data_IF_954315800885
#
_entry.id   IF_954315800885
#
_cell.length_a   1.000
_cell.length_b   1.000
_cell.length_c   1.000
_cell.angle_alpha   90.00
_cell.angle_beta   90.00
_cell.angle_gamma   90.00
#
_symmetry.space_group_name_H-M   'P 1'
#
loop_
_entity.id
_entity.type
_entity.pdbx_description
1 polymer ?
#
# COMPACT_ATOMS: atom_id res chain seq x y z
N UNK A 1 4.37 -21.70 4.32
CA UNK A 1 5.89 -21.04 4.69
C UNK A 1 7.11 -20.65 3.72
N UNK A 2 7.48 -19.57 3.89
CA UNK A 2 8.49 -18.51 2.70
C UNK A 2 7.95 -18.13 1.31
N UNK A 3 7.01 -18.21 1.10
CA UNK A 3 6.07 -17.38 0.13
C UNK A 3 5.58 -15.92 0.76
N UNK A 4 5.31 -14.90 -0.86
CA UNK A 4 5.02 -13.48 -0.11
C UNK A 4 4.32 -13.75 -1.25
N UNK A 5 3.01 -12.73 -1.57
CA UNK A 5 2.74 -11.60 -2.21
C UNK A 5 3.00 -10.12 -2.26
N UNK A 6 2.48 -8.90 -2.65
CA UNK A 6 3.24 -7.90 -3.04
C UNK A 6 2.18 -7.02 -2.50
N UNK A 7 2.85 -5.82 -2.17
CA UNK A 7 1.81 -4.51 -1.77
C UNK A 7 1.49 -3.72 -3.07
N UNK A 8 0.90 -2.94 -3.38
CA UNK A 8 0.51 -1.89 -4.38
C UNK A 8 1.64 -1.29 -4.95
N UNK A 9 2.78 -0.77 -3.89
CA UNK A 9 3.92 -0.41 -4.28
C UNK A 9 5.13 -1.20 -3.62
N UNK A 10 5.35 -2.06 -4.77
CA UNK A 10 5.96 -3.41 -4.17
C UNK A 10 7.22 -3.82 -3.72
N UNK A 11 8.09 -2.58 -4.32
CA UNK A 11 9.63 -2.39 -4.16
C UNK A 11 10.17 -2.72 -5.57
N UNK A 12 11.86 -3.01 -5.27
CA UNK A 12 12.47 -2.93 -6.51
C UNK A 12 11.92 -3.76 -7.75
N UNK A 13 11.31 -5.26 -7.14
CA UNK A 13 11.30 -6.40 -8.23
C UNK A 13 9.84 -7.05 -7.70
N UNK A 14 9.00 -6.69 -7.19
CA UNK A 14 7.63 -6.74 -7.30
C UNK A 14 7.02 -6.50 -8.13
N UNK A 15 5.47 -7.44 -8.10
CA UNK A 15 4.60 -7.12 -9.05
C UNK A 15 3.30 -7.05 -8.37
N UNK A 16 2.94 -5.78 -8.67
CA UNK A 16 2.04 -5.32 -7.63
C UNK A 16 0.64 -6.40 -7.95
N UNK A 17 -0.68 -6.54 -7.01
CA UNK A 17 -1.81 -7.14 -7.29
C UNK A 17 -2.83 -5.84 -8.74
N UNK A 18 -3.15 -6.58 -9.54
CA UNK A 18 -3.92 -5.74 -10.50
C UNK A 18 -5.73 -6.75 -10.41
N UNK A 19 -6.28 -5.48 -9.61
CA UNK A 19 -7.61 -5.71 -9.74
C UNK A 19 -8.69 -4.93 -10.76
N UNK A 20 -9.15 -6.13 -11.37
CA UNK A 20 -10.06 -5.59 -12.45
C UNK A 20 -11.54 -5.79 -12.02
N UNK A 21 -12.38 -4.87 -12.10
CA UNK A 21 -13.60 -5.10 -11.32
C UNK A 21 -14.78 -4.75 -12.82
N UNK A 22 -16.21 -5.91 -12.36
CA UNK A 22 -16.63 -5.79 -13.95
C UNK A 22 -18.54 -5.72 -12.67
N UNK A 23 -19.06 -4.41 -12.95
CA UNK A 23 -20.38 -4.60 -11.69
C UNK A 23 -22.03 -4.44 -12.66
N UNK A 24 -22.61 -5.09 -12.05
CA UNK A 24 -24.01 -5.04 -13.19
C UNK A 24 -24.91 -3.68 -13.47
N UNK A 25 -24.22 -2.59 -12.12
CA UNK A 25 -24.90 -1.33 -12.54
C UNK A 25 -23.57 -0.48 -12.08
N UNK A 26 -23.64 0.81 -12.09
CA UNK A 26 -22.68 1.63 -12.31
C UNK A 26 -22.33 1.99 -10.32
N UNK A 27 -20.97 1.36 -9.99
CA UNK A 27 -20.75 1.44 -8.63
C UNK A 27 -19.31 1.88 -8.45
N UNK A 28 -18.73 2.25 -7.42
CA UNK A 28 -17.36 2.91 -7.13
C UNK A 28 -17.02 1.47 -6.28
N UNK A 29 -15.77 0.86 -6.87
CA UNK A 29 -15.15 -0.05 -5.95
C UNK A 29 -13.69 0.64 -5.89
N UNK A 30 -13.57 0.39 -4.53
CA UNK A 30 -12.44 0.90 -3.63
C UNK A 30 -11.39 -0.60 -3.06
N UNK A 31 -10.40 -0.90 -3.44
CA UNK A 31 -9.72 -1.97 -2.57
C UNK A 31 -9.18 -1.11 -1.74
N UNK A 32 -8.77 -1.54 -0.31
CA UNK A 32 -7.99 -1.05 0.88
C UNK A 32 -6.96 -1.80 1.17
N UNK A 33 -5.94 -1.69 1.89
CA UNK A 33 -4.61 -2.58 1.49
C UNK A 33 -4.77 -2.50 3.22
N UNK A 34 -4.41 -3.52 3.87
CA UNK A 34 -3.51 -3.74 4.90
C UNK A 34 -2.38 -3.41 5.37
N UNK A 35 -1.52 -2.65 6.45
CA UNK A 35 -0.56 -2.56 6.48
C UNK A 35 0.96 -3.78 5.93
N UNK A 36 1.86 -3.44 5.21
CA UNK A 36 2.47 -3.98 5.01
C UNK A 36 3.59 -4.48 5.07
N UNK A 37 4.54 -5.75 5.03
CA UNK A 37 5.82 -6.00 5.50
C UNK A 37 6.67 -5.40 5.11
N UNK A 38 7.61 -4.54 5.07
CA UNK A 38 8.97 -4.70 4.48
C UNK A 38 10.13 -5.78 3.98
N UNK A 39 10.59 -6.74 2.96
CA UNK A 39 11.33 -7.43 3.00
C UNK A 39 12.90 -7.22 2.01
N UNK A 40 14.03 -7.19 3.09
CA UNK A 40 15.02 -7.38 2.56
C UNK A 40 15.63 -8.25 2.04
N UNK A 41 16.03 -8.92 1.07
CA UNK A 41 17.21 -10.12 0.80
C UNK A 41 17.76 -9.75 -0.40
N UNK A 42 18.66 -11.60 -0.46
CA UNK A 42 19.77 -10.91 -1.85
C UNK A 42 19.08 -10.72 -3.02
N UNK A 43 17.89 -10.37 -3.56
CA UNK A 43 17.09 -10.05 -4.34
C UNK A 43 16.60 -8.46 -4.48
N UNK A 44 17.00 -7.98 -3.42
CA UNK A 44 16.38 -6.32 -2.96
C UNK A 44 15.36 -6.16 -2.16
N UNK A 45 14.97 -4.87 -1.97
CA UNK A 45 13.62 -4.76 -1.27
C UNK A 45 12.29 -4.47 -2.11
N UNK A 46 11.68 -5.36 -1.16
CA UNK A 46 10.19 -5.60 -1.71
C UNK A 46 8.96 -5.31 -0.67
N UNK A 47 8.41 -4.73 -1.03
CA UNK A 47 7.05 -4.65 0.12
C UNK A 47 5.69 -5.39 -0.27
N UNK A 48 5.16 -6.13 1.00
CA UNK A 48 4.05 -7.28 1.13
C UNK A 48 3.71 -7.70 2.09
N UNK A 49 3.19 -9.23 1.31
CA UNK A 49 2.92 -9.78 2.56
C UNK A 49 2.89 -11.51 2.87
N UNK A 50 3.33 -11.98 4.01
CA UNK A 50 3.21 -13.60 3.98
C UNK A 50 2.02 -13.85 4.51
N UNK A 51 2.61 -15.84 4.38
CA UNK A 51 0.58 -16.04 5.05
C UNK A 51 -0.02 -16.11 4.06
N UNK A 52 -1.19 -14.87 4.87
CA UNK A 52 -2.16 -14.92 4.46
C UNK A 52 -2.35 -13.01 4.33
N UNK A 53 -3.45 -12.59 3.49
CA UNK A 53 -3.38 -11.01 3.17
C UNK A 53 -4.81 -11.47 2.89
N UNK A 54 -5.87 -10.26 3.41
CA UNK A 54 -7.52 -10.28 2.87
C UNK A 54 -7.62 -8.81 2.53
N UNK A 55 -7.66 -8.32 1.38
CA UNK A 55 -7.89 -7.11 0.92
C UNK A 55 -9.62 -6.79 1.04
N UNK A 56 -9.86 -6.02 2.36
CA UNK A 56 -11.38 -4.90 1.86
C UNK A 56 -11.22 -4.80 1.06
N UNK A 57 -12.90 -5.01 0.38
CA UNK A 57 -13.38 -3.93 -0.91
C UNK A 57 -14.41 -3.43 -0.10
N UNK A 58 -14.68 -2.32 -0.44
CA UNK A 58 -15.75 -1.42 -0.46
C UNK A 58 -16.68 -1.06 -2.01
N UNK A 59 -17.79 -1.62 -1.87
CA UNK A 59 -18.63 -1.32 -2.88
C UNK A 59 -19.87 0.00 -2.60
N UNK A 60 -19.85 1.04 -3.63
CA UNK A 60 -21.07 2.09 -3.19
C UNK A 60 -22.05 2.18 -5.04
N UNK A 61 -22.70 1.43 -4.74
CA UNK A 61 -23.57 1.98 -5.36
C UNK A 61 -24.68 3.55 -5.25
N UNK A 62 -24.86 3.89 -6.44
CA UNK A 62 -26.02 5.29 -5.73
C UNK A 62 -27.18 4.80 -5.70
N UNK A 63 -27.58 4.02 -6.59
CA UNK A 63 -29.26 3.62 -6.37
C UNK A 63 -29.46 2.33 -6.79
N UNK A 64 -28.73 1.47 -6.62
CA UNK A 64 -28.89 -0.15 -6.60
C UNK A 64 -28.98 -0.77 -5.00
N UNK A 65 -29.55 -1.53 -4.79
CA UNK A 65 -29.94 -1.75 -3.50
C UNK A 65 -29.35 -3.27 -3.23
N UNK A 66 -28.59 -4.11 -4.77
CA UNK A 66 -27.88 -4.89 -5.16
C UNK A 66 -27.44 -4.72 -6.14
N UNK A 67 -25.87 -5.44 -6.07
CA UNK A 67 -25.19 -5.54 -7.34
C UNK A 67 -24.24 -6.64 -6.88
N UNK A 68 -24.31 -7.48 -8.40
CA UNK A 68 -23.39 -8.01 -8.78
C UNK A 68 -21.87 -7.88 -9.51
N UNK A 69 -20.94 -8.40 -8.78
CA UNK A 69 -19.43 -7.94 -8.38
C UNK A 69 -18.57 -8.85 -8.92
N UNK A 70 -17.38 -8.87 -10.31
CA UNK A 70 -17.11 -9.88 -11.13
C UNK A 70 -15.59 -9.29 -10.70
N UNK A 71 -14.76 -9.90 -10.16
CA UNK A 71 -13.43 -9.70 -10.51
C UNK A 71 -12.65 -10.60 -11.05
N UNK A 72 -11.69 -9.97 -11.87
CA UNK A 72 -10.48 -10.58 -12.64
C UNK A 72 -9.64 -10.15 -11.35
N UNK A 73 -8.59 -10.90 -10.74
CA UNK A 73 -7.38 -10.59 -10.25
C UNK A 73 -6.41 -11.19 -11.19
N UNK A 74 -5.27 -10.06 -11.41
CA UNK A 74 -3.86 -10.68 -11.63
C UNK A 74 -3.05 -10.56 -10.42
N UNK A 75 -1.81 -11.49 -10.40
CA UNK A 75 -1.25 -11.32 -8.93
C UNK A 75 0.43 -12.21 -8.73
N UNK A 76 0.88 -11.88 -7.91
CA UNK A 76 2.28 -12.55 -8.58
C UNK A 76 2.46 -13.07 -6.77
N UNK A 77 2.86 -14.48 -6.52
CA UNK A 77 3.11 -15.08 -5.09
C UNK A 77 5.02 -15.35 -5.48
N UNK A 78 5.49 -15.06 -5.00
CA UNK A 78 7.34 -15.29 -4.62
C UNK A 78 7.81 -15.58 -3.50
N UNK A 79 8.79 -16.39 -3.83
CA UNK A 79 9.83 -17.24 -2.73
C UNK A 79 11.39 -16.99 -3.60
N UNK A 80 11.62 -18.02 -4.37
CA UNK A 80 12.77 -17.95 -4.91
C UNK A 80 12.59 -17.09 -6.07
N UNK A 81 11.77 -17.67 -6.77
CA UNK A 81 10.96 -17.32 -8.06
C UNK A 81 9.44 -16.70 -8.46
N UNK A 82 9.63 -15.91 -8.94
CA UNK A 82 8.07 -15.02 -8.62
C UNK A 82 7.17 -16.16 -9.74
N UNK A 83 5.63 -15.92 -9.42
CA UNK A 83 5.17 -16.79 -9.84
C UNK A 83 3.61 -15.95 -10.35
N UNK A 84 3.54 -15.51 -11.51
CA UNK A 84 2.39 -14.65 -11.65
C UNK A 84 1.62 -15.64 -11.97
N UNK A 85 0.25 -15.60 -11.31
CA UNK A 85 -1.24 -16.00 -11.50
C UNK A 85 -2.38 -15.12 -11.84
N UNK A 86 -3.34 -15.26 -12.17
CA UNK A 86 -4.84 -15.24 -11.91
C UNK A 86 -5.93 -16.23 -11.34
N UNK A 87 -6.99 -14.79 -10.96
CA UNK A 87 -8.00 -15.82 -10.01
C UNK A 87 -9.13 -14.69 -10.98
N UNK A 88 -10.23 -15.70 -11.11
CA UNK A 88 -11.90 -15.01 -10.63
C UNK A 88 -12.68 -15.48 -9.72
N UNK A 89 -13.37 -13.96 -9.42
CA UNK A 89 -14.37 -14.34 -8.31
C UNK A 89 -15.61 -13.37 -9.24
N UNK A 90 -16.93 -14.13 -8.24
CA UNK A 90 -17.98 -13.47 -8.23
C UNK A 90 -19.15 -13.56 -6.80
N UNK A 91 -19.50 -12.01 -6.73
CA UNK A 91 -20.39 -11.96 -5.68
C UNK A 91 -22.02 -11.24 -6.02
N UNK A 92 -23.22 -11.54 -5.56
CA UNK A 92 -24.63 -10.45 -5.35
C UNK A 92 -23.73 -10.13 -3.79
N UNK A 93 -23.69 -8.64 -4.22
CA UNK A 93 -24.07 -7.96 -3.18
C UNK A 93 -25.20 -7.16 -2.70
N UNK A 94 -25.42 -7.27 -1.65
CA UNK A 94 -27.42 -6.35 -1.00
C UNK A 94 -28.33 -7.59 -0.96
N UNK A 95 -27.81 -8.96 -1.34
CA UNK A 95 -28.74 -9.53 -1.52
C UNK A 95 -29.76 -10.06 0.47
N UNK A 96 -30.55 -10.62 0.46
CA UNK A 96 -30.30 -11.30 1.88
C UNK A 96 -29.80 -12.22 2.55
N UNK A 97 -28.60 -12.76 1.41
CA UNK A 97 -27.43 -14.00 1.98
C UNK A 97 -26.45 -13.10 2.50
N UNK A 98 -25.74 -13.34 4.00
CA UNK A 98 -24.99 -12.67 4.59
C UNK A 98 -23.86 -13.72 5.04
N UNK A 99 -22.73 -13.70 4.34
CA UNK A 99 -22.05 -14.91 4.97
C UNK A 99 -21.13 -14.24 6.61
N UNK A 100 -21.56 -14.68 7.36
CA UNK A 100 -21.12 -14.22 8.52
C UNK A 100 -19.58 -14.61 9.39
N UNK A 101 -19.21 -15.63 8.51
CA UNK A 101 -17.47 -15.24 8.76
C UNK A 101 -16.65 -15.03 7.78
N UNK A 102 -17.00 -14.47 6.48
CA UNK A 102 -16.54 -13.59 5.58
C UNK A 102 -17.06 -11.95 5.91
N UNK A 103 -17.82 -11.67 7.11
CA UNK A 103 -18.09 -10.43 7.05
C UNK A 103 -17.11 -10.60 8.38
N UNK A 104 -17.00 -11.10 9.16
CA UNK A 104 -15.79 -11.02 10.42
C UNK A 104 -14.40 -10.85 9.89
N UNK A 105 -13.94 -11.53 8.82
CA UNK A 105 -13.05 -11.52 8.29
C UNK A 105 -12.82 -10.14 8.01
N UNK A 106 -13.02 -9.68 7.03
CA UNK A 106 -13.35 -8.45 6.81
C UNK A 106 -13.09 -7.30 7.42
N UNK A 107 -14.16 -7.45 8.63
CA UNK A 107 -14.30 -6.95 10.01
C UNK A 107 -12.42 -6.63 10.51
N UNK A 108 -12.07 -8.31 10.71
CA UNK A 108 -10.79 -8.03 11.28
C UNK A 108 -9.66 -7.51 10.35
N UNK A 109 -9.86 -7.57 9.12
CA UNK A 109 -8.75 -7.10 8.29
C UNK A 109 -8.66 -5.65 7.82
N UNK A 110 -9.92 -5.01 8.41
CA UNK A 110 -10.30 -3.38 7.68
C UNK A 110 -9.50 -3.26 9.40
N UNK A 111 -9.56 -3.74 10.28
CA UNK A 111 -8.85 -2.96 11.59
C UNK A 111 -7.24 -3.20 11.21
N UNK A 112 -6.63 -4.06 10.30
CA UNK A 112 -5.06 -3.96 9.80
C UNK A 112 -4.78 -3.20 9.04
N UNK A 113 -5.48 -2.04 8.13
CA UNK A 113 -5.32 -0.99 7.43
C UNK A 113 -4.54 -0.16 7.64
N UNK A 114 -4.27 0.96 6.90
CA UNK A 114 -4.28 2.23 7.38
C UNK A 114 -5.11 3.10 7.68
N UNK A 115 -4.90 4.20 9.32
CA UNK A 115 -6.16 5.09 9.41
C UNK A 115 -5.49 6.38 9.26
N UNK A 116 -6.55 7.37 8.74
CA UNK A 116 -6.39 9.05 8.39
C UNK A 116 -5.56 9.03 9.91
N UNK A 117 -3.89 9.73 9.79
CA UNK A 117 -3.60 10.62 10.57
C UNK A 117 -2.30 11.91 10.21
N UNK A 118 -1.85 12.10 11.30
CA UNK A 118 -0.91 13.28 10.57
C UNK A 118 0.60 13.05 11.41
N UNK A 119 1.37 12.17 10.75
CA UNK A 119 2.40 11.31 10.95
C UNK A 119 3.55 12.69 11.25
N UNK A 120 3.07 13.09 9.93
CA UNK A 120 4.48 13.73 9.18
C UNK A 120 4.33 15.19 9.62
N UNK A 121 5.19 15.93 10.16
CA UNK A 121 5.45 17.62 10.24
C UNK A 121 6.21 18.33 9.38
N UNK A 122 6.64 17.87 8.51
CA UNK A 122 7.45 18.18 7.54
C UNK A 122 8.53 17.26 6.69
N UNK A 123 8.35 17.73 5.34
CA UNK A 123 8.97 16.64 4.40
C UNK A 123 9.49 17.57 3.57
N UNK A 124 10.74 17.26 2.61
CA UNK A 124 11.80 17.73 2.17
C UNK A 124 12.39 16.86 1.07
N UNK A 125 12.82 17.08 0.17
CA UNK A 125 13.73 16.42 -0.85
C UNK A 125 15.01 17.09 -0.55
N UNK A 126 16.20 16.20 -0.60
CA UNK A 126 17.49 16.50 -0.33
C UNK A 126 18.26 15.56 -1.96
N UNK A 127 19.16 16.70 -2.58
CA UNK A 127 19.03 16.18 -4.07
C UNK A 127 20.86 16.45 -4.02
N UNK A 128 21.35 16.74 -2.95
CA UNK A 128 22.37 17.31 -2.86
C UNK A 128 23.68 16.36 -3.20
N UNK A 129 23.48 15.05 -2.90
CA UNK A 129 24.15 13.59 -2.88
C UNK A 129 24.17 12.98 -3.97
N UNK A 130 24.53 12.01 -3.92
CA UNK A 130 24.88 10.85 -5.17
C UNK A 130 23.21 10.35 -5.71
N UNK A 131 22.46 10.36 -4.73
CA UNK A 131 20.78 9.80 -4.93
C UNK A 131 20.15 10.96 -4.25
N UNK A 132 18.80 11.26 -4.72
CA UNK A 132 18.03 12.23 -3.82
C UNK A 132 17.49 11.23 -2.78
N UNK A 133 17.19 11.84 -1.88
CA UNK A 133 16.50 11.91 -0.67
C UNK A 133 15.26 12.35 -0.07
N UNK A 134 14.34 11.72 0.08
CA UNK A 134 13.04 12.16 0.97
C UNK A 134 14.01 11.92 2.43
N UNK A 135 13.57 13.53 3.04
CA UNK A 135 13.65 13.89 4.39
C UNK A 135 12.62 14.29 5.07
N UNK A 136 12.14 13.11 5.84
CA UNK A 136 10.46 13.91 6.71
C UNK A 136 10.76 13.78 8.06
N UNK A 137 10.43 14.46 8.87
CA UNK A 137 9.94 14.58 10.33
C UNK A 137 8.93 14.03 11.03
N UNK A 138 9.04 13.81 11.86
CA UNK A 138 7.68 12.62 12.55
C UNK A 138 7.44 13.58 13.67
N UNK A 139 5.82 13.25 13.89
CA UNK A 139 5.43 13.47 15.29
C UNK A 139 5.83 12.72 16.51
N UNK A 140 6.22 11.15 15.89
CA UNK A 140 6.46 10.12 16.59
C UNK A 140 7.10 9.14 16.20
N UNK A 141 7.72 8.16 17.19
CA UNK A 141 8.88 7.44 16.22
C UNK A 141 8.03 6.45 15.75
N UNK A 142 8.42 6.15 14.63
CA UNK A 142 8.45 4.93 13.28
C UNK A 142 9.06 3.76 13.41
N UNK A 143 8.23 2.93 13.27
CA UNK A 143 9.52 1.43 13.10
C UNK A 143 9.66 1.52 11.71
N UNK A 144 8.88 1.70 10.47
CA UNK A 144 8.50 1.79 8.82
C UNK A 144 7.79 3.13 8.97
N UNK A 145 8.41 3.26 7.46
CA UNK A 145 7.49 4.60 6.61
C UNK A 145 7.13 3.61 4.96
N UNK A 146 6.17 3.47 4.57
CA UNK A 146 5.69 3.59 3.20
C UNK A 146 5.27 4.58 2.90
N UNK A 147 5.84 4.76 1.22
CA UNK A 147 5.79 6.16 0.62
C UNK A 147 4.99 5.81 -0.76
N UNK A 148 4.16 6.33 -1.10
CA UNK A 148 3.31 6.01 -2.43
C UNK A 148 3.64 7.30 -3.13
N UNK A 149 3.26 7.46 -4.53
CA UNK A 149 3.34 8.76 -5.46
C UNK A 149 2.78 8.54 -6.68
N UNK A 150 2.12 9.44 -7.39
CA UNK A 150 1.74 9.08 -8.80
C UNK A 150 2.81 9.29 -9.94
N UNK A 151 4.13 9.57 -9.15
CA UNK A 151 5.52 9.26 -10.06
C UNK A 151 5.81 8.16 -10.33
N UNK A 152 7.07 7.65 -11.17
CA UNK A 152 7.58 6.62 -11.13
C UNK A 152 8.59 6.29 -10.02
N UNK A 153 8.91 7.22 -9.07
CA UNK A 153 9.89 7.38 -8.24
C UNK A 153 9.50 5.96 -6.68
N UNK A 154 10.56 5.70 -6.72
CA UNK A 154 10.13 4.33 -5.77
C UNK A 154 10.87 4.82 -4.12
N UNK A 155 10.86 4.69 -3.08
CA UNK A 155 11.96 5.00 -1.80
C UNK A 155 11.56 3.87 -1.17
N UNK A 156 13.19 3.83 -0.87
CA UNK A 156 14.04 2.86 -0.41
C UNK A 156 13.46 3.16 1.14
N UNK A 157 13.85 1.72 2.16
CA UNK A 157 13.78 1.57 3.50
C UNK A 157 13.98 2.58 4.32
N UNK A 158 13.21 3.22 5.74
CA UNK A 158 13.60 4.33 6.02
C UNK A 158 14.63 4.14 7.12
N UNK A 159 16.09 5.24 6.92
CA UNK A 159 16.91 5.20 7.57
C UNK A 159 16.30 6.10 9.28
N UNK A 160 16.34 5.92 10.31
CA UNK A 160 16.07 6.40 11.23
C UNK A 160 16.95 7.08 11.82
N UNK A 161 16.99 8.44 12.84
CA UNK A 161 17.15 9.00 13.68
C UNK A 161 17.25 8.05 15.02
N UNK A 162 18.37 8.59 16.14
CA UNK A 162 18.40 7.54 17.26
C UNK A 162 16.97 7.59 17.83
N UNK A 163 16.41 8.53 17.57
CA UNK A 163 14.83 9.15 18.37
C UNK A 163 13.81 8.47 17.80
N UNK A 164 13.64 8.21 16.46
CA UNK A 164 13.24 7.46 15.54
C UNK A 164 11.99 8.92 14.65
N UNK A 165 12.58 10.33 15.11
CA UNK A 165 11.45 11.09 15.19
C UNK A 165 12.31 12.06 13.48
N UNK A 166 12.74 11.28 12.82
CA UNK A 166 13.36 11.99 11.39
C UNK A 166 13.79 10.96 10.75
N UNK A 167 13.28 10.83 9.52
CA UNK A 167 13.66 9.37 8.74
C UNK A 167 14.13 10.09 7.59
N UNK A 168 15.16 9.48 6.66
CA UNK A 168 15.61 9.29 5.25
C UNK A 168 15.46 8.60 4.23
N UNK A 169 14.87 8.43 3.19
CA UNK A 169 14.58 7.72 2.22
C UNK A 169 14.90 7.43 1.13
N UNK A 170 15.88 6.98 0.18
CA UNK A 170 16.94 7.17 -0.57
C UNK A 170 16.03 6.99 -1.79
N UNK A 171 15.48 7.64 -2.82
CA UNK A 171 14.76 7.97 -3.64
C UNK A 171 15.53 7.29 -5.04
N UNK A 172 14.85 6.31 -5.59
CA UNK A 172 15.19 5.41 -6.61
C UNK A 172 14.27 6.06 -8.09
N UNK A 173 14.68 5.07 -9.14
CA UNK A 173 13.65 4.99 -10.53
C UNK A 173 13.10 6.23 -10.58
N UNK A 174 13.78 7.83 -10.45
CA UNK A 174 13.80 8.91 -11.26
C UNK A 174 14.71 9.69 -11.54
N UNK A 175 14.58 10.22 -12.84
CA UNK A 175 15.51 10.63 -13.55
C UNK A 175 15.65 11.81 -13.42
N UNK A 176 14.83 13.17 -13.32
CA UNK A 176 14.30 14.18 -13.30
C UNK A 176 13.61 14.36 -11.32
N UNK A 177 14.43 14.68 -10.11
CA UNK A 177 14.22 15.10 -8.70
C UNK A 177 13.11 16.28 -8.89
N UNK A 178 13.22 17.23 -10.03
CA UNK A 178 12.28 18.45 -9.73
C UNK A 178 11.27 17.76 -10.46
N UNK A 179 10.81 17.07 -10.72
CA UNK A 179 9.14 16.05 -11.04
C UNK A 179 8.66 15.75 -9.22
N UNK A 180 9.80 15.87 -8.53
CA UNK A 180 8.73 15.83 -7.14
C UNK A 180 8.06 17.00 -6.74
N UNK A 181 8.67 18.06 -7.03
CA UNK A 181 8.40 19.68 -6.58
C UNK A 181 6.59 19.68 -6.58
N UNK A 182 5.78 19.89 -5.62
CA UNK A 182 4.55 19.94 -5.69
C UNK A 182 4.13 18.60 -5.27
N UNK A 183 4.68 17.76 -6.18
CA UNK A 183 4.03 16.10 -6.06
C UNK A 183 3.65 16.06 -4.41
N UNK A 184 2.18 15.15 -4.73
CA UNK A 184 1.18 14.89 -3.48
C UNK A 184 2.19 12.91 -2.97
N UNK A 185 2.19 13.38 -2.25
CA UNK A 185 3.21 11.85 -1.67
C UNK A 185 1.68 11.65 -0.55
N UNK A 186 1.34 10.16 -0.34
CA UNK A 186 0.80 9.47 0.52
C UNK A 186 2.36 8.72 1.10
N UNK A 187 2.19 8.77 2.93
CA UNK A 187 3.39 8.40 3.73
C UNK A 187 2.22 7.52 4.63
N UNK A 188 2.41 6.36 5.05
CA UNK A 188 1.82 5.64 5.95
C UNK A 188 3.28 5.63 7.41
N UNK A 189 3.02 6.34 8.23
CA UNK A 189 4.43 5.57 9.71
C UNK A 189 3.46 4.11 10.08
N UNK A 190 4.14 3.71 10.36
CA UNK A 190 3.89 2.51 11.27
C UNK A 190 4.33 2.53 12.77
N UNK A 191 3.60 2.21 13.75
CA UNK A 191 4.16 2.23 14.91
C UNK A 191 3.33 1.33 16.09
N UNK A 192 3.88 0.86 16.62
CA UNK A 192 2.92 -0.37 17.32
C UNK A 192 2.22 -1.18 16.90
N UNK A 193 2.21 -1.51 15.45
CA UNK A 193 1.90 -2.21 14.48
C UNK A 193 0.56 -1.82 13.90
N UNK A 194 0.40 -0.36 13.65
CA UNK A 194 -0.40 0.37 13.57
C UNK A 194 -0.17 1.19 11.91
N UNK A 195 -0.85 1.61 11.01
CA UNK A 195 -0.27 2.39 10.45
C UNK A 195 -1.53 4.16 10.24
N UNK A 196 -1.06 4.96 10.26
CA UNK A 196 -1.10 6.25 10.17
C UNK A 196 -0.69 6.92 9.06
N UNK A 197 -1.76 7.25 8.29
CA UNK A 197 -1.55 7.78 6.98
C UNK A 197 -1.79 9.09 6.49
N UNK A 198 -0.96 9.65 6.07
CA UNK A 198 -1.13 11.44 5.69
C UNK A 198 -0.87 11.80 4.13
N UNK A 199 -1.14 12.50 3.36
CA UNK A 199 -0.91 13.08 1.96
C UNK A 199 -0.28 14.04 2.51
N UNK A 200 1.12 14.26 1.94
CA UNK A 200 1.92 15.51 2.59
C UNK A 200 2.24 15.75 0.57
N UNK A 201 2.36 17.01 0.71
CA UNK A 201 2.74 17.73 -0.50
C UNK A 201 4.21 18.35 -0.15
N UNK A 202 4.80 17.82 -1.36
CA UNK A 202 6.44 18.50 -1.08
C UNK A 202 6.63 19.45 -1.82
N UNK A 203 7.33 20.50 -0.79
CA UNK A 203 7.81 21.62 -1.20
C UNK A 203 7.91 22.11 -2.81
#
# INVERSE_FOLDING_TARGET
DGWKTYWRMPGDAGIPPQFTWTTSVPADVTVTYPVPDRFVDASGETVGYKHIVVFPVQVKAADATAVSLDLELFFAVCREVCIPADAKASIDLGNAMRDPEGSLSVTEWQARTSSPGTPVSAASIDATGPKPVLKLELREAAEDIFVETGTSAYFRAPQFSADGREADLEIDNIKDVAKLGGAVLTVTAVAGGKGLEQQVTLP
#
